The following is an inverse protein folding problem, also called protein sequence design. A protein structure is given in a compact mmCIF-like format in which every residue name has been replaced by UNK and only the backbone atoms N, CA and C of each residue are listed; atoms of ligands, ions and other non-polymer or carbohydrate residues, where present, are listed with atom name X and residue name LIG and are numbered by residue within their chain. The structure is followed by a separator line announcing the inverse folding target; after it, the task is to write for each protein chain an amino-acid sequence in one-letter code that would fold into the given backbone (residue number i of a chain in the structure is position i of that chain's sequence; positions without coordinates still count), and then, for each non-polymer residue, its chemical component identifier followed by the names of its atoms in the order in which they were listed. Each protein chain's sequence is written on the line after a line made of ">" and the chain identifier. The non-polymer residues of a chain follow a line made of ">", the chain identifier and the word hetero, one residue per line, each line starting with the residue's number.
data_IF_122194806045
#
_entry.id   IF_122194806045
#
_cell.length_a   1.000
_cell.length_b   1.000
_cell.length_c   1.000
_cell.angle_alpha   90.00
_cell.angle_beta   90.00
_cell.angle_gamma   90.00
#
_symmetry.space_group_name_H-M   'P 1'
#
loop_
_entity.id
_entity.type
_entity.pdbx_description
1 polymer ?
#
# COMPACT_ATOMS: atom_id res chain seq x y z
N UNK A 1 21.55 -35.33 1.94
CA UNK A 1 21.66 -33.82 1.20
C UNK A 1 20.67 -33.62 1.04
N UNK A 2 19.89 -34.18 -0.08
CA UNK A 2 18.76 -32.79 -0.95
C UNK A 2 17.81 -32.42 0.50
N UNK A 3 17.43 -33.04 1.47
CA UNK A 3 16.94 -32.29 2.14
C UNK A 3 17.35 -31.28 3.02
N UNK A 4 18.56 -30.93 3.35
CA UNK A 4 19.40 -30.31 3.95
C UNK A 4 19.80 -29.40 2.99
N UNK A 5 20.13 -29.45 2.00
CA UNK A 5 19.99 -28.49 0.59
C UNK A 5 18.53 -27.57 0.64
N UNK A 6 17.95 -28.42 0.90
CA UNK A 6 16.26 -27.86 0.60
C UNK A 6 15.88 -26.76 1.83
N UNK A 7 16.21 -27.30 2.78
CA UNK A 7 16.22 -26.59 4.16
C UNK A 7 16.53 -25.55 4.10
N UNK A 8 17.93 -25.38 4.00
CA UNK A 8 19.09 -24.33 3.52
C UNK A 8 18.62 -23.58 2.51
N UNK A 9 18.20 -23.97 1.28
CA UNK A 9 17.17 -23.03 -0.01
C UNK A 9 16.35 -22.13 1.00
N UNK A 10 15.60 -22.88 1.41
CA UNK A 10 13.80 -22.23 1.88
C UNK A 10 14.49 -20.84 3.20
N UNK A 11 15.59 -21.67 3.63
CA UNK A 11 16.24 -20.13 5.08
C UNK A 11 16.90 -18.73 4.44
N UNK A 12 17.55 -19.47 3.54
CA UNK A 12 17.83 -18.09 2.74
C UNK A 12 16.45 -17.39 1.88
N UNK A 13 15.85 -18.00 1.25
CA UNK A 13 14.50 -17.39 0.38
C UNK A 13 13.42 -16.51 1.31
N UNK A 14 13.42 -17.40 2.99
CA UNK A 14 12.59 -16.50 4.09
C UNK A 14 13.67 -15.59 4.44
N UNK A 15 14.99 -14.91 4.66
CA UNK A 15 16.13 -14.34 4.83
C UNK A 15 16.10 -13.24 3.56
N UNK A 16 16.07 -13.75 2.63
CA UNK A 16 15.69 -12.77 1.69
C UNK A 16 14.17 -11.95 1.55
N UNK A 17 13.14 -12.35 1.83
CA UNK A 17 11.76 -11.62 2.12
C UNK A 17 11.82 -10.85 2.83
N UNK A 18 12.72 -10.95 4.03
CA UNK A 18 12.49 -10.17 5.57
C UNK A 18 13.71 -9.16 4.91
N UNK A 19 14.31 -8.89 4.30
CA UNK A 19 15.53 -8.06 4.04
C UNK A 19 14.24 -7.37 2.92
N UNK A 20 13.77 -7.98 2.10
CA UNK A 20 13.70 -6.95 0.85
C UNK A 20 11.80 -6.14 1.81
N UNK A 21 11.48 -6.46 2.73
CA UNK A 21 10.41 -6.28 3.29
C UNK A 21 11.22 -4.55 4.40
N UNK A 22 12.11 -5.09 4.45
CA UNK A 22 12.98 -3.96 6.00
C UNK A 22 13.47 -2.87 4.53
N UNK A 23 13.39 -3.19 3.38
CA UNK A 23 14.13 -1.90 2.84
C UNK A 23 13.06 -1.39 2.35
N UNK A 24 11.81 -1.68 2.21
CA UNK A 24 10.65 -1.19 2.31
C UNK A 24 10.21 -0.08 3.08
N UNK A 25 10.68 -0.69 4.41
CA UNK A 25 10.45 0.71 5.45
C UNK A 25 11.67 1.21 5.79
N UNK A 26 12.77 1.83 4.55
CA UNK A 26 13.45 3.09 4.53
C UNK A 26 13.14 4.19 4.45
N UNK A 27 13.02 5.12 4.99
CA UNK A 27 12.26 6.38 4.75
C UNK A 27 12.50 6.97 2.66
N UNK A 28 13.80 7.25 2.63
CA UNK A 28 14.22 7.59 1.32
C UNK A 28 13.69 6.32 0.14
N UNK A 29 13.25 5.09 1.09
CA UNK A 29 12.84 4.25 -0.43
C UNK A 29 11.51 4.63 -0.25
N UNK A 30 10.79 4.31 0.69
CA UNK A 30 9.28 4.59 0.99
C UNK A 30 8.82 5.84 0.27
N UNK A 31 9.39 7.22 0.41
CA UNK A 31 9.10 8.34 0.44
C UNK A 31 9.62 8.32 -1.74
N UNK A 32 10.31 7.97 -1.57
CA UNK A 32 9.95 7.43 -3.31
C UNK A 32 9.34 6.90 -3.75
N UNK A 33 8.66 6.33 -3.59
CA UNK A 33 7.61 5.47 -3.51
C UNK A 33 6.42 6.03 -3.35
N UNK A 34 6.13 6.87 -2.69
CA UNK A 34 4.87 7.80 -2.46
C UNK A 34 4.99 8.49 -3.56
N UNK A 35 5.98 9.13 -3.62
CA UNK A 35 5.99 10.35 -4.44
C UNK A 35 5.96 9.98 -6.05
N UNK A 36 6.58 8.96 -6.55
CA UNK A 36 6.22 7.95 -7.83
C UNK A 36 5.13 7.66 -8.24
N UNK A 37 4.20 7.30 -7.04
CA UNK A 37 3.00 6.27 -7.42
C UNK A 37 1.25 6.83 -6.80
N UNK A 38 2.17 7.51 -5.68
CA UNK A 38 0.54 8.13 -4.69
C UNK A 38 0.02 9.44 -5.50
N UNK A 39 -1.11 10.02 -5.90
CA UNK A 39 -0.93 11.20 -6.70
C UNK A 39 -1.55 12.30 -5.54
N UNK A 40 -1.70 12.15 -4.24
CA UNK A 40 -2.20 12.94 -3.60
C UNK A 40 -0.60 13.60 -2.84
N UNK A 41 0.75 12.87 -3.61
CA UNK A 41 1.73 13.92 -3.20
C UNK A 41 2.28 14.62 -4.23
N UNK A 42 1.61 14.70 -5.38
CA UNK A 42 1.92 15.52 -6.44
C UNK A 42 2.86 16.86 -6.00
N UNK A 43 2.03 17.74 -5.28
CA UNK A 43 2.54 18.91 -4.52
C UNK A 43 3.28 19.22 -3.42
N UNK A 44 3.69 18.26 -2.60
CA UNK A 44 4.32 17.31 -1.52
C UNK A 44 6.09 17.27 -2.58
N UNK A 45 7.03 17.86 -1.49
CA UNK A 45 8.29 17.89 -2.47
C UNK A 45 8.65 16.11 -1.48
N UNK A 46 10.11 15.71 -2.53
CA UNK A 46 10.14 14.14 -2.14
C UNK A 46 10.90 14.77 -0.49
N UNK A 47 11.96 15.12 -0.40
CA UNK A 47 12.62 16.09 1.12
C UNK A 47 10.73 16.44 2.18
N UNK A 48 10.17 16.73 2.30
CA UNK A 48 9.06 16.56 2.71
C UNK A 48 8.19 15.25 3.04
N UNK A 49 7.87 14.30 2.13
CA UNK A 49 7.30 13.56 1.99
C UNK A 49 8.38 12.47 3.22
N UNK A 50 9.83 11.93 3.10
CA UNK A 50 11.08 12.04 3.50
C UNK A 50 10.70 12.07 5.22
N UNK A 51 10.69 13.53 5.37
CA UNK A 51 10.85 13.85 7.02
C UNK A 51 9.44 13.50 7.32
N UNK A 52 8.38 13.58 6.61
CA UNK A 52 7.13 12.90 7.49
C UNK A 52 6.91 11.36 7.24
N UNK A 53 7.86 10.53 6.61
CA UNK A 53 8.09 8.86 7.01
C UNK A 53 9.19 9.15 8.12
N UNK A 54 9.78 9.83 8.43
CA UNK A 54 10.48 9.68 9.56
C UNK A 54 10.45 10.08 10.61
N UNK A 55 9.56 10.99 10.92
CA UNK A 55 8.62 11.21 12.01
C UNK A 55 9.44 11.90 12.42
N UNK A 56 8.68 13.19 13.07
CA UNK A 56 9.38 14.12 14.17
C UNK A 56 8.66 13.63 15.03
N UNK A 57 9.55 12.78 15.98
CA UNK A 57 8.84 11.68 17.11
C UNK A 57 8.73 12.36 18.28
N UNK A 58 8.34 13.66 18.58
CA UNK A 58 8.18 14.22 19.44
C UNK A 58 7.01 15.30 20.37
N UNK A 59 6.29 14.61 19.32
CA UNK A 59 4.74 15.07 19.39
C UNK A 59 3.92 13.43 19.90
N UNK A 60 3.01 13.57 20.95
CA UNK A 60 2.18 12.66 21.54
C UNK A 60 1.42 12.27 20.36
N UNK A 61 2.01 11.14 19.61
CA UNK A 61 1.26 10.33 18.09
C UNK A 61 1.92 11.27 17.14
N UNK A 62 2.65 10.84 16.32
CA UNK A 62 3.34 10.68 15.10
C UNK A 62 1.82 11.12 14.19
N UNK A 63 0.55 11.99 14.18
CA UNK A 63 -0.24 11.73 13.66
C UNK A 63 -0.15 11.81 11.67
N UNK A 64 1.12 12.21 11.64
CA UNK A 64 1.96 12.41 9.62
C UNK A 64 1.66 10.76 9.32
N UNK A 65 2.57 10.02 10.03
CA UNK A 65 2.84 8.81 9.48
C UNK A 65 2.66 7.45 10.17
N UNK A 66 2.27 6.62 10.21
CA UNK A 66 2.06 5.51 10.91
C UNK A 66 2.21 4.26 10.04
N UNK A 67 3.48 3.50 10.78
CA UNK A 67 3.26 1.53 10.21
C UNK A 67 2.45 1.45 10.90
N UNK A 68 1.38 0.54 10.16
CA UNK A 68 0.60 -0.25 10.71
C UNK A 68 0.74 -1.99 10.95
N UNK A 69 -0.41 -2.85 11.57
CA UNK A 69 0.48 -3.97 11.87
C UNK A 69 0.07 -4.45 10.41
N UNK A 70 0.99 -5.37 9.88
CA UNK A 70 0.85 -6.31 8.81
C UNK A 70 -0.20 -7.30 8.81
N UNK A 71 -0.67 -7.72 10.43
CA UNK A 71 -1.67 -8.59 9.90
C UNK A 71 -2.76 -8.06 10.54
N UNK A 72 -3.45 -8.70 9.98
CA UNK A 72 -4.65 -7.69 10.18
C UNK A 72 -5.85 -8.76 10.29
N UNK A 73 -6.72 -9.26 11.20
CA UNK A 73 -7.93 -9.81 11.01
C UNK A 73 -9.57 -9.66 10.81
N UNK A 74 -10.21 -9.70 9.90
CA UNK A 74 -11.12 -9.05 9.26
C UNK A 74 -12.38 -10.33 10.14
N UNK A 75 -12.82 -9.96 10.77
CA UNK A 75 -14.46 -10.97 11.42
C UNK A 75 -14.97 -11.58 10.12
N UNK A 76 -15.06 -13.00 9.79
CA UNK A 76 -15.55 -13.72 8.72
C UNK A 76 -14.92 -13.81 7.58
N UNK A 77 -13.98 -12.89 7.56
CA UNK A 77 -13.02 -12.86 5.94
C UNK A 77 -11.78 -13.36 6.35
N UNK A 78 -11.39 -13.84 7.62
CA UNK A 78 -10.22 -13.80 8.17
C UNK A 78 -8.55 -13.17 8.18
N UNK A 79 -7.81 -13.91 8.09
CA UNK A 79 -5.97 -13.02 8.37
C UNK A 79 -5.60 -12.61 6.78
N UNK A 80 -5.30 -11.00 6.79
CA UNK A 80 -4.50 -11.21 5.61
C UNK A 80 -3.12 -10.64 6.17
N UNK A 81 -2.20 -10.73 5.42
CA UNK A 81 -0.91 -10.80 5.72
C UNK A 81 -0.10 -9.37 4.56
N UNK A 82 0.36 -8.32 4.94
CA UNK A 82 0.79 -7.55 4.27
C UNK A 82 2.38 -7.37 4.71
N UNK A 83 3.33 -6.74 3.37
CA UNK A 83 4.33 -6.79 3.72
C UNK A 83 5.29 -5.23 4.17
N UNK A 84 4.66 -4.07 3.81
CA UNK A 84 4.43 -2.97 4.26
C UNK A 84 3.14 -2.22 4.49
N UNK A 85 2.32 -2.57 5.36
CA UNK A 85 1.46 -1.44 5.50
C UNK A 85 1.85 -0.96 6.59
N UNK A 86 1.19 0.78 5.76
CA UNK A 86 1.18 2.02 6.80
C UNK A 86 0.05 2.95 6.59
N UNK A 87 -0.05 4.10 7.05
CA UNK A 87 -0.87 5.33 6.44
C UNK A 87 0.20 6.34 6.54
N UNK A 88 -0.13 7.62 5.86
CA UNK A 88 0.55 8.90 5.55
C UNK A 88 -1.07 9.65 5.28
N UNK A 89 -0.56 10.79 6.08
CA UNK A 89 -1.44 12.31 5.94
C UNK A 89 -0.67 13.03 5.30
N UNK A 90 -0.82 13.52 4.09
CA UNK A 90 -0.16 13.99 2.91
C UNK A 90 -1.07 15.72 2.92
N UNK A 91 0.08 16.41 2.97
CA UNK A 91 -0.45 18.31 2.82
C UNK A 91 -0.84 18.00 1.26
N UNK A 92 -2.21 19.19 1.23
CA UNK A 92 -2.60 19.66 -0.16
C UNK A 92 -2.26 21.23 -0.07
N UNK A 93 -2.96 21.60 -1.44
CA UNK A 93 -2.47 23.11 -2.25
C UNK A 93 -3.46 23.71 -1.30
N UNK A 94 -4.87 23.38 -1.15
CA UNK A 94 -6.03 24.07 -0.12
C UNK A 94 -5.58 24.06 1.27
N UNK A 95 -4.67 23.83 1.91
CA UNK A 95 -4.34 23.27 3.45
C UNK A 95 -5.14 22.24 4.23
N UNK A 96 -5.70 21.25 3.74
CA UNK A 96 -6.03 19.85 3.88
C UNK A 96 -5.17 19.30 4.08
N UNK A 97 -5.37 18.01 4.79
CA UNK A 97 -4.47 16.92 4.96
C UNK A 97 -5.30 15.54 4.11
N UNK A 98 -4.78 15.01 3.34
CA UNK A 98 -5.46 13.42 2.85
C UNK A 98 -4.86 12.35 3.33
N UNK A 99 -5.09 11.66 4.22
CA UNK A 99 -4.93 10.67 4.75
C UNK A 99 -5.20 9.34 3.67
N UNK A 100 -3.54 8.70 3.35
CA UNK A 100 -3.56 7.86 2.62
C UNK A 100 -3.26 6.35 3.62
N UNK A 101 -4.17 5.18 3.05
CA UNK A 101 -3.54 3.77 3.47
C UNK A 101 -2.58 3.58 2.28
N UNK A 102 -1.35 2.84 2.37
CA UNK A 102 -0.67 2.30 1.58
C UNK A 102 -0.44 1.04 2.44
N UNK A 103 -0.32 -0.37 1.43
CA UNK A 103 0.57 -1.13 1.46
C UNK A 103 1.48 -1.50 -0.19
N UNK A 104 2.88 -1.87 0.14
CA UNK A 104 3.64 -2.03 -0.85
C UNK A 104 4.20 -3.47 -0.40
N UNK A 105 3.38 -4.17 -1.90
CA UNK A 105 4.12 -5.28 -1.69
C UNK A 105 5.55 -5.90 -2.45
N UNK A 106 6.29 -6.94 -2.20
CA UNK A 106 7.39 -7.26 -2.78
C UNK A 106 7.34 -8.86 -3.47
N UNK A 107 6.95 -8.95 -4.73
CA UNK A 107 6.64 -10.33 -5.16
C UNK A 107 7.84 -10.82 -5.96
N UNK A 108 8.87 -11.66 -5.28
CA UNK A 108 9.69 -12.97 -6.33
C UNK A 108 9.17 -13.64 -7.72
N UNK A 109 7.93 -13.73 -7.44
CA UNK A 109 7.29 -14.89 -8.40
C UNK A 109 6.05 -14.19 -8.95
N UNK A 110 6.64 -14.42 -10.15
CA UNK A 110 5.37 -13.32 -11.04
C UNK A 110 4.02 -14.23 -11.23
N UNK A 111 3.79 -15.43 -10.91
CA UNK A 111 2.40 -16.06 -11.21
C UNK A 111 3.08 -17.06 -9.66
N UNK A 112 2.34 -16.40 -8.54
CA UNK A 112 2.32 -18.43 -7.72
C UNK A 112 1.11 -19.00 -7.39
N UNK A 113 0.69 -19.19 -8.55
CA UNK A 113 -0.76 -20.22 -8.87
C UNK A 113 -1.66 -19.11 -9.04
N UNK A 114 -1.67 -17.91 -8.95
CA UNK A 114 -3.10 -16.67 -9.54
C UNK A 114 -2.58 -15.47 -9.98
N UNK A 115 -3.22 -14.54 -10.79
CA UNK A 115 -2.88 -13.44 -11.16
C UNK A 115 -2.70 -12.29 -9.59
N UNK A 116 -1.54 -11.43 -10.10
CA UNK A 116 -1.09 -10.86 -9.06
C UNK A 116 -1.98 -9.87 -9.03
N UNK A 117 -2.98 -9.04 -10.36
CA UNK A 117 -4.10 -8.32 -9.76
C UNK A 117 -5.23 -8.86 -8.85
N UNK A 118 -5.52 -9.88 -9.08
CA UNK A 118 -6.81 -10.70 -8.05
C UNK A 118 -6.49 -10.50 -6.70
N UNK A 119 -5.35 -11.01 -6.36
CA UNK A 119 -4.72 -10.59 -5.14
C UNK A 119 -4.70 -9.21 -4.79
N UNK A 120 -4.20 -8.52 -5.48
CA UNK A 120 -4.17 -6.67 -5.18
C UNK A 120 -5.66 -6.41 -4.65
N UNK A 121 -6.13 -7.02 -5.78
CA UNK A 121 -8.01 -6.32 -5.69
C UNK A 121 -7.91 -7.09 -3.93
N UNK A 122 -8.15 -8.48 -3.60
CA UNK A 122 -8.37 -8.96 -2.41
C UNK A 122 -7.83 -7.56 -1.25
N UNK A 123 -6.63 -7.65 -1.54
CA UNK A 123 -5.41 -7.17 -0.61
C UNK A 123 -6.04 -5.73 -0.15
N UNK A 124 -6.49 -4.61 -1.43
CA UNK A 124 -7.24 -3.09 -1.39
C UNK A 124 -8.41 -3.44 -0.53
N UNK A 125 -9.02 -4.30 -0.86
CA UNK A 125 -10.71 -4.56 0.28
C UNK A 125 -10.44 -5.22 1.55
N UNK A 126 -9.71 -5.63 1.51
CA UNK A 126 -9.44 -5.78 3.39
C UNK A 126 -8.76 -4.81 3.92
N UNK A 127 -7.35 -3.91 3.32
CA UNK A 127 -7.50 -2.65 3.44
C UNK A 127 -8.45 -1.39 4.26
N UNK A 128 -9.52 -1.60 2.73
CA UNK A 128 -10.55 -0.58 2.85
C UNK A 128 -11.50 -1.22 4.02
N UNK A 129 -11.86 -2.44 3.90
CA UNK A 129 -12.78 -3.16 5.10
C UNK A 129 -11.84 -2.57 6.94
N UNK A 130 -10.76 -2.73 6.60
CA UNK A 130 -10.09 -2.51 8.30
C UNK A 130 -10.33 -1.17 8.29
N UNK A 131 -10.28 0.04 7.56
CA UNK A 131 -10.36 1.54 8.19
C UNK A 131 -12.44 1.62 8.74
N UNK A 132 -13.37 0.67 8.94
CA UNK A 132 -14.47 0.38 9.33
C UNK A 132 -14.75 0.52 11.12
N UNK A 133 -14.85 1.59 11.47
CA UNK A 133 -14.73 1.61 13.17
C UNK A 133 -13.86 2.84 13.24
N UNK A 134 -12.89 3.33 12.07
CA UNK A 134 -11.84 4.26 12.79
C UNK A 134 -11.91 5.36 12.06
N UNK A 135 -12.16 5.25 10.53
CA UNK A 135 -12.32 6.00 9.79
C UNK A 135 -13.28 6.49 9.12
N UNK A 136 -14.49 5.23 8.90
CA UNK A 136 -15.88 5.40 8.16
C UNK A 136 -16.85 4.31 9.77
N UNK A 137 -18.41 4.59 8.89
CA UNK A 137 -19.18 3.56 9.41
C UNK A 137 -20.38 3.59 8.94
N UNK A 138 -21.24 2.49 8.81
CA UNK A 138 -22.53 2.70 8.22
C UNK A 138 -23.39 3.65 8.09
N UNK A 139 -22.80 4.56 9.16
CA UNK A 139 -23.92 6.29 9.04
C UNK A 139 -23.22 7.11 8.26
N UNK A 140 -21.51 6.98 8.08
CA UNK A 140 -20.94 7.51 6.67
C UNK A 140 -19.70 7.06 6.29
N UNK A 141 -20.02 6.96 5.15
CA UNK A 141 -18.92 6.13 3.89
C UNK A 141 -17.92 7.34 3.71
N UNK A 142 -18.49 8.62 3.16
CA UNK A 142 -17.68 9.40 2.83
C UNK A 142 -16.66 9.85 3.96
N UNK A 143 -16.41 9.58 4.99
CA UNK A 143 -15.14 9.19 6.11
C UNK A 143 -14.40 7.99 5.77
N UNK A 144 -14.44 6.91 4.44
CA UNK A 144 -13.15 6.27 4.21
C UNK A 144 -12.38 7.04 3.87
N UNK A 145 -11.27 6.89 4.06
CA UNK A 145 -10.03 7.16 3.42
C UNK A 145 -9.27 6.36 1.57
N UNK A 146 -8.51 7.00 1.17
CA UNK A 146 -7.93 6.35 -0.28
C UNK A 146 -6.81 5.46 0.17
N UNK A 147 -7.09 4.25 -0.32
CA UNK A 147 -5.92 3.07 0.04
C UNK A 147 -5.18 2.69 -1.28
N UNK A 148 -4.12 2.05 -1.34
CA UNK A 148 -3.02 2.06 -2.80
C UNK A 148 -2.75 0.88 -1.95
N UNK A 149 -2.51 -0.71 -3.21
CA UNK A 149 -2.05 -1.77 -3.05
C UNK A 149 -0.68 -1.68 -4.18
N UNK A 150 0.87 -1.43 -3.89
CA UNK A 150 1.85 -1.05 -4.76
C UNK A 150 2.50 -2.50 -5.01
N UNK A 151 2.82 -3.69 -5.95
CA UNK A 151 3.08 -4.59 -6.37
C UNK A 151 4.55 -4.02 -6.98
N UNK A 152 5.53 -4.65 -6.55
CA UNK A 152 6.93 -4.75 -6.64
C UNK A 152 7.38 -5.95 -7.36
N UNK A 153 8.03 -6.39 -8.46
CA UNK A 153 7.75 -7.62 -8.88
C UNK A 153 9.63 -7.34 -9.42
N UNK A 154 10.36 -7.71 -8.14
CA UNK A 154 11.68 -7.29 -8.81
C UNK A 154 12.31 -8.39 -9.91
N UNK A 155 12.13 -9.50 -10.16
CA UNK A 155 12.23 -10.40 -10.84
C UNK A 155 11.59 -10.43 -11.91
N UNK A 156 10.58 -9.53 -12.00
CA UNK A 156 10.00 -10.05 -13.68
C UNK A 156 10.48 -11.02 -14.89
N UNK A 157 9.56 -11.49 -15.79
CA UNK A 157 9.98 -11.90 -17.01
C UNK A 157 10.49 -10.68 -17.78
N UNK A 158 11.58 -11.00 -18.52
CA UNK A 158 11.87 -9.52 -19.05
C UNK A 158 10.79 -8.76 -20.17
N UNK A 159 9.37 -9.27 -20.34
CA UNK A 159 8.56 -9.03 -21.22
C UNK A 159 7.92 -7.60 -20.37
N UNK A 160 7.73 -7.98 -19.54
CA UNK A 160 7.88 -6.47 -18.67
C UNK A 160 8.69 -6.24 -17.89
N UNK A 161 9.77 -6.20 -18.00
CA UNK A 161 10.51 -5.26 -17.19
C UNK A 161 10.61 -3.64 -17.48
N UNK A 162 10.45 -3.33 -16.34
CA UNK A 162 10.31 -1.03 -16.86
C UNK A 162 8.40 -1.24 -17.06
N UNK A 163 7.50 -2.24 -16.97
CA UNK A 163 6.41 -1.47 -16.64
C UNK A 163 5.94 -1.67 -15.65
N UNK A 164 4.85 -0.48 -15.78
CA UNK A 164 4.32 0.08 -14.76
C UNK A 164 2.50 -0.15 -14.75
N UNK A 165 2.21 -0.63 -14.10
CA UNK A 165 0.34 -1.04 -14.52
C UNK A 165 -0.35 -0.36 -13.35
N UNK A 166 -1.42 0.56 -13.44
CA UNK A 166 -2.36 0.76 -12.76
C UNK A 166 -3.52 0.62 -12.87
N UNK A 167 -4.01 0.65 -11.89
CA UNK A 167 -5.75 0.05 -12.25
C UNK A 167 -6.26 0.53 -10.73
N UNK A 168 -7.25 1.35 -11.12
CA UNK A 168 -8.43 1.98 -10.36
C UNK A 168 -9.96 1.58 -10.76
N UNK A 169 -11.05 2.36 -9.51
CA UNK A 169 -12.16 2.15 -9.63
C UNK A 169 -12.41 3.69 -10.25
N UNK A 170 -13.59 3.98 -11.33
CA UNK A 170 -13.48 5.31 -11.45
C UNK A 170 -15.03 4.84 -11.85
N UNK A 171 -16.08 5.93 -11.53
CA UNK A 171 -17.32 6.28 -11.83
C UNK A 171 -17.77 6.72 -13.43
N UNK A 172 -18.50 5.43 -13.99
CA UNK A 172 -18.60 5.59 -15.44
C UNK A 172 -19.92 6.25 -15.75
N UNK A 173 -20.60 7.35 -16.31
CA UNK A 173 -22.04 6.70 -16.58
C UNK A 173 -22.19 6.32 -18.23
N UNK A 174 -23.55 5.69 -17.49
CA UNK A 174 -23.34 4.94 -18.87
C UNK A 174 -24.63 5.39 -19.70
N UNK A 175 -25.62 6.24 -18.96
CA UNK A 175 -26.75 6.55 -19.82
C UNK A 175 -27.57 7.73 -18.37
N UNK A 176 -28.10 8.83 -19.11
CA UNK A 176 -28.62 9.95 -19.00
C UNK A 176 -27.70 11.52 -18.45
N UNK A 177 -28.41 12.61 -18.27
CA UNK A 177 -27.50 13.78 -18.22
C UNK A 177 -27.28 13.62 -16.55
N UNK A 178 -26.26 13.42 -16.31
CA UNK A 178 -25.47 13.69 -14.79
C UNK A 178 -25.39 15.16 -14.97
N UNK A 179 -26.00 16.07 -14.34
CA UNK A 179 -26.20 17.22 -13.85
C UNK A 179 -25.37 17.10 -12.32
N UNK A 180 -24.54 16.38 -12.06
CA UNK A 180 -23.76 17.24 -10.82
C UNK A 180 -23.34 18.16 -10.34
N UNK A 181 -23.94 19.05 -10.10
CA UNK A 181 -23.65 20.70 -9.47
C UNK A 181 -22.25 20.04 -8.73
N UNK A 182 -21.34 20.04 -8.86
CA UNK A 182 -20.17 20.11 -7.92
C UNK A 182 -20.01 21.17 -7.06
#
# INVERSE_FOLDING_TARGET
>A
MEKVLEITSNDHIIMIDKLCKRILGYPEILGRIIKGFIKESEDVSLEEIIELVKGKKDQEGNSYFQQLNNVIDIAHHGRAEFDYFCCINLPQADGTMKRIYLDVEIQNVENPGYAPLTRGNDYLSRMITSQNGKEYDCRNYDGMKKAYVIWILPQAAKKRDGHVNRINSKLENISGSTIERL
#
